data_IF_109555140059
#
_entry.id   IF_109555140059
#
_cell.length_a   1.000
_cell.length_b   1.000
_cell.length_c   1.000
_cell.angle_alpha   90.00
_cell.angle_beta   90.00
_cell.angle_gamma   90.00
#
_symmetry.space_group_name_H-M   'P 1'
#
loop_
_entity.id
_entity.type
_entity.pdbx_description
1 polymer ?
#
# COMPACT_ATOMS: atom_id res chain seq x y z
N UNK A 1 -10.26 -58.39 -31.21
CA UNK A 1 -10.10 -56.80 -31.75
C UNK A 1 -10.48 -55.69 -31.87
N UNK A 2 -11.95 -56.15 -31.39
CA UNK A 2 -12.95 -54.77 -31.00
C UNK A 2 -13.16 -54.64 -29.88
N UNK A 3 -12.80 -55.48 -28.88
CA UNK A 3 -13.62 -55.14 -26.93
C UNK A 3 -12.53 -54.18 -26.34
N UNK A 4 -10.73 -54.43 -27.05
CA UNK A 4 -10.38 -53.58 -26.74
C UNK A 4 -10.12 -52.36 -27.15
N UNK A 5 -10.53 -52.22 -28.46
CA UNK A 5 -10.82 -50.59 -28.77
C UNK A 5 -12.23 -49.49 -28.43
N UNK A 6 -13.20 -50.70 -27.82
CA UNK A 6 -14.32 -50.18 -27.13
C UNK A 6 -13.92 -50.03 -25.80
N UNK A 7 -13.04 -50.69 -24.69
CA UNK A 7 -12.39 -50.34 -23.69
C UNK A 7 -11.75 -49.56 -23.58
N UNK A 8 -10.69 -49.20 -24.43
CA UNK A 8 -9.94 -47.97 -24.71
C UNK A 8 -10.38 -47.24 -24.78
N UNK A 9 -11.61 -46.49 -25.51
CA UNK A 9 -12.26 -45.76 -25.74
C UNK A 9 -13.34 -45.04 -24.76
N UNK A 10 -13.86 -46.37 -23.67
CA UNK A 10 -14.30 -45.75 -22.22
C UNK A 10 -13.73 -45.57 -21.81
N UNK A 11 -12.63 -46.17 -21.14
CA UNK A 11 -11.50 -45.57 -20.47
C UNK A 11 -10.96 -44.04 -20.81
N UNK A 12 -11.10 -43.77 -22.29
CA UNK A 12 -10.59 -42.23 -22.33
C UNK A 12 -12.01 -41.23 -22.42
N UNK A 13 -13.08 -41.90 -22.19
CA UNK A 13 -13.83 -40.91 -22.16
C UNK A 13 -14.38 -41.10 -20.40
N UNK A 14 -14.30 -41.84 -19.56
CA UNK A 14 -14.37 -41.60 -18.13
C UNK A 14 -12.97 -40.75 -17.80
N UNK A 15 -12.06 -40.87 -18.49
CA UNK A 15 -10.89 -39.66 -17.89
C UNK A 15 -11.20 -38.19 -18.62
N UNK A 16 -11.86 -38.13 -19.70
CA UNK A 16 -12.35 -37.30 -20.01
C UNK A 16 -13.53 -36.13 -18.83
N UNK A 17 -14.31 -37.41 -18.51
CA UNK A 17 -15.52 -36.51 -17.54
C UNK A 17 -14.99 -36.63 -16.35
N UNK A 18 -13.61 -37.23 -16.04
CA UNK A 18 -13.41 -36.37 -14.36
C UNK A 18 -12.56 -35.47 -14.71
N UNK A 19 -11.99 -35.46 -15.76
CA UNK A 19 -11.54 -34.24 -16.35
C UNK A 19 -12.01 -32.86 -16.79
N UNK A 20 -13.22 -32.52 -16.84
CA UNK A 20 -13.82 -32.20 -16.59
C UNK A 20 -14.92 -31.33 -15.82
N UNK A 21 -15.11 -32.27 -15.02
CA UNK A 21 -15.76 -32.44 -13.84
C UNK A 21 -15.17 -31.50 -12.04
N UNK A 22 -13.64 -32.19 -12.69
CA UNK A 22 -12.45 -31.38 -11.88
C UNK A 22 -12.45 -30.55 -12.34
N UNK A 23 -12.24 -29.54 -13.90
CA UNK A 23 -11.97 -28.36 -14.24
C UNK A 23 -13.45 -27.51 -13.56
N UNK A 24 -14.66 -28.13 -13.45
CA UNK A 24 -15.59 -27.75 -13.56
C UNK A 24 -15.89 -27.33 -11.84
N UNK A 25 -15.65 -28.14 -11.23
CA UNK A 25 -15.32 -27.34 -9.62
C UNK A 25 -14.57 -26.91 -8.81
N UNK A 26 -13.62 -26.44 -9.86
CA UNK A 26 -12.63 -25.43 -10.02
C UNK A 26 -13.19 -23.89 -10.16
N UNK A 27 -13.67 -23.51 -10.00
CA UNK A 27 -14.81 -22.17 -10.70
C UNK A 27 -13.54 -21.37 -10.48
N UNK A 28 -13.04 -20.56 -11.48
CA UNK A 28 -12.04 -19.56 -11.60
C UNK A 28 -11.61 -19.10 -9.64
N UNK A 29 -12.61 -18.16 -8.97
CA UNK A 29 -12.57 -17.69 -8.18
C UNK A 29 -11.73 -18.47 -7.13
N UNK A 30 -12.42 -19.76 -6.69
CA UNK A 30 -12.21 -20.80 -5.90
C UNK A 30 -10.44 -21.47 -6.24
N UNK A 31 -10.25 -21.38 -7.69
CA UNK A 31 -8.60 -21.42 -7.91
C UNK A 31 -7.88 -20.66 -7.29
N UNK A 32 -8.44 -19.15 -7.34
CA UNK A 32 -7.96 -17.86 -6.64
C UNK A 32 -7.34 -17.28 -5.27
N UNK A 33 -8.06 -18.43 -4.62
CA UNK A 33 -8.14 -18.64 -3.01
C UNK A 33 -6.53 -18.69 -2.04
N UNK A 34 -6.04 -19.74 -3.28
CA UNK A 34 -5.05 -19.92 -2.28
C UNK A 34 -3.41 -19.06 -2.71
N UNK A 35 -3.76 -17.80 -3.37
CA UNK A 35 -2.91 -16.97 -4.18
C UNK A 35 -3.17 -15.43 -3.86
N UNK A 36 -4.41 -15.13 -3.56
CA UNK A 36 -4.77 -14.08 -2.41
C UNK A 36 -3.78 -13.24 -1.58
N UNK A 37 -3.65 -14.28 -1.08
CA UNK A 37 -3.08 -13.79 0.33
C UNK A 37 -1.39 -13.94 0.28
N UNK A 38 -1.13 -14.58 -0.63
CA UNK A 38 0.39 -14.67 -0.88
C UNK A 38 1.17 -13.20 -1.00
N UNK A 39 2.00 -13.22 -0.63
CA UNK A 39 3.42 -11.66 -0.33
C UNK A 39 3.46 -11.36 -1.75
N UNK A 40 3.13 -10.52 -2.41
CA UNK A 40 3.16 -9.77 -3.65
C UNK A 40 4.87 -9.60 -3.78
N UNK A 41 5.08 -9.00 -5.02
CA UNK A 41 6.68 -8.71 -5.10
C UNK A 41 7.30 -7.65 -4.58
N UNK A 42 6.76 -7.09 -4.62
CA UNK A 42 7.25 -5.76 -3.27
C UNK A 42 6.01 -5.19 -2.37
N UNK A 43 6.23 -6.40 -1.31
CA UNK A 43 5.53 -6.22 0.02
C UNK A 43 6.01 -5.18 0.88
N UNK A 44 7.54 -4.25 0.63
CA UNK A 44 7.72 -3.10 1.23
C UNK A 44 7.27 -1.89 0.96
N UNK A 45 7.10 -1.56 -0.72
CA UNK A 45 6.35 -0.31 -1.16
C UNK A 45 4.86 -0.31 -0.62
N UNK A 46 4.18 -1.73 -1.19
CA UNK A 46 2.63 -1.61 -0.83
C UNK A 46 2.74 -1.64 1.23
N UNK A 47 3.43 -1.83 1.97
CA UNK A 47 3.14 -1.35 3.05
C UNK A 47 3.20 -0.23 3.91
N UNK A 48 4.55 0.01 2.97
CA UNK A 48 4.75 1.77 2.85
C UNK A 48 3.68 2.80 2.57
N UNK A 49 2.48 2.19 1.45
CA UNK A 49 1.99 2.96 0.77
C UNK A 49 0.37 3.36 1.88
N UNK A 50 -0.05 2.15 2.32
CA UNK A 50 -0.74 1.70 3.28
C UNK A 50 -0.51 2.48 4.48
N UNK A 51 0.61 2.44 5.17
CA UNK A 51 0.97 3.19 6.60
C UNK A 51 0.91 4.47 5.76
N UNK A 52 1.38 5.26 4.73
CA UNK A 52 0.95 6.67 4.98
C UNK A 52 -0.41 7.04 4.35
N UNK A 53 -1.08 6.08 3.74
CA UNK A 53 -2.93 6.08 3.93
C UNK A 53 -3.34 6.42 5.12
N UNK A 54 -3.11 5.34 5.96
CA UNK A 54 -3.35 5.36 7.52
C UNK A 54 -2.98 6.75 8.26
N UNK A 55 -1.73 7.35 8.27
CA UNK A 55 -1.32 8.61 8.83
C UNK A 55 -2.26 9.23 8.11
N UNK A 56 -2.33 9.47 6.53
CA UNK A 56 -3.20 10.84 6.25
C UNK A 56 -4.72 10.85 6.87
N UNK A 57 -5.02 9.63 6.97
CA UNK A 57 -6.75 9.07 7.31
C UNK A 57 -6.64 9.79 8.36
N UNK A 58 -5.91 9.28 9.74
CA UNK A 58 -5.96 9.74 11.09
C UNK A 58 -5.48 11.15 10.99
N UNK A 59 -4.70 12.07 10.29
CA UNK A 59 -4.70 13.78 10.30
C UNK A 59 -5.75 14.31 9.70
N UNK A 60 -6.61 13.69 9.17
CA UNK A 60 -7.95 14.48 8.18
C UNK A 60 -8.91 14.18 9.34
N UNK A 61 -8.97 12.90 9.82
CA UNK A 61 -9.80 12.99 11.15
C UNK A 61 -9.59 13.85 12.42
N UNK A 62 -8.68 13.68 12.64
CA UNK A 62 -8.34 14.60 13.94
C UNK A 62 -8.29 16.50 13.55
N UNK A 63 -8.39 17.08 11.89
CA UNK A 63 -8.37 18.18 11.72
C UNK A 63 -10.00 18.39 11.20
N UNK A 64 -10.54 17.80 11.08
CA UNK A 64 -11.83 17.59 10.85
C UNK A 64 -12.36 17.93 12.41
N UNK A 65 -12.25 16.58 13.03
CA UNK A 65 -12.74 17.18 14.65
C UNK A 65 -12.58 18.96 15.48
N UNK A 66 -11.82 18.77 15.39
CA UNK A 66 -10.51 20.21 15.77
C UNK A 66 -11.28 21.26 15.23
N UNK A 67 -11.29 20.99 13.72
CA UNK A 67 -12.34 22.63 12.85
C UNK A 67 -14.22 22.25 13.36
N UNK A 68 -14.70 21.13 13.50
CA UNK A 68 -15.76 21.50 14.28
C UNK A 68 -15.54 21.77 15.45
N UNK A 69 -15.34 22.02 16.85
CA UNK A 69 -15.03 22.45 17.22
C UNK A 69 -14.53 24.11 17.33
N UNK A 70 -14.82 24.75 16.20
CA UNK A 70 -14.34 26.25 15.73
C UNK A 70 -13.33 26.83 16.24
N UNK A 71 -11.77 25.64 16.65
CA UNK A 71 -10.97 25.99 17.08
C UNK A 71 -9.81 26.68 15.90
N UNK A 72 -10.28 25.87 14.39
CA UNK A 72 -9.53 26.14 13.59
C UNK A 72 -10.68 27.34 12.68
N UNK A 73 -10.85 28.34 12.93
CA UNK A 73 -11.80 29.36 11.94
C UNK A 73 -10.86 29.59 10.94
N UNK A 74 -11.85 29.55 9.42
CA UNK A 74 -11.37 29.98 8.01
C UNK A 74 -10.66 30.93 8.39
N UNK A 75 -10.78 32.23 8.53
CA UNK A 75 -10.49 33.54 9.37
C UNK A 75 -8.65 33.69 9.52
N UNK A 76 -8.17 32.64 10.50
CA UNK A 76 -7.22 32.70 10.06
C UNK A 76 -6.56 31.92 8.81
N UNK A 77 -6.04 32.92 7.87
CA UNK A 77 -5.04 32.18 6.93
C UNK A 77 -3.83 31.54 7.10
N UNK A 78 -3.93 30.17 6.17
CA UNK A 78 -2.86 29.33 6.94
C UNK A 78 -2.80 28.68 8.29
N UNK A 79 -3.86 28.93 8.96
CA UNK A 79 -3.54 27.95 10.48
C UNK A 79 -4.01 26.46 10.57
N UNK A 80 -5.10 26.18 9.88
CA UNK A 80 -5.45 25.30 8.84
C UNK A 80 -4.36 24.41 8.49
N UNK A 81 -3.89 24.79 7.59
CA UNK A 81 -2.62 23.86 6.93
C UNK A 81 -1.40 24.12 7.61
N UNK A 82 -1.08 24.95 8.78
CA UNK A 82 -0.27 24.40 9.41
C UNK A 82 -0.25 23.21 10.49
N UNK A 83 -1.80 23.54 11.54
CA UNK A 83 -1.98 22.21 12.22
C UNK A 83 -2.04 20.94 11.32
N UNK A 84 -2.58 21.09 10.29
CA UNK A 84 -2.34 19.84 9.30
C UNK A 84 -1.23 19.17 9.32
N UNK A 85 -0.29 20.09 8.99
CA UNK A 85 1.30 20.00 9.05
C UNK A 85 1.80 19.11 9.84
N UNK A 86 1.51 19.75 11.15
CA UNK A 86 1.85 19.32 12.37
C UNK A 86 1.33 17.69 12.30
N UNK A 87 -0.31 17.73 12.81
CA UNK A 87 -0.61 16.26 13.09
C UNK A 87 -0.14 15.44 11.89
N UNK A 88 0.07 15.64 11.20
CA UNK A 88 0.51 14.85 9.89
C UNK A 88 2.29 14.51 10.24
N UNK A 89 3.26 15.18 10.55
CA UNK A 89 3.91 14.58 11.41
C UNK A 89 4.03 13.29 12.75
N UNK A 90 3.23 14.21 13.86
CA UNK A 90 2.94 13.04 14.87
C UNK A 90 1.85 11.86 14.44
N UNK A 91 1.05 11.88 13.38
CA UNK A 91 0.26 10.79 13.07
C UNK A 91 1.41 9.80 12.13
N UNK A 92 3.05 9.96 12.19
CA UNK A 92 3.59 8.94 11.61
C UNK A 92 3.54 7.93 12.56
N UNK A 93 3.43 7.62 13.93
CA UNK A 93 3.45 6.67 14.79
C UNK A 93 2.62 5.64 14.09
N UNK A 94 1.42 6.10 14.32
CA UNK A 94 -0.03 5.54 13.36
C UNK A 94 0.34 4.62 11.96
N UNK A 95 0.76 5.49 10.81
CA UNK A 95 1.17 5.00 9.57
C UNK A 95 2.53 4.10 9.55
N UNK A 96 3.65 4.19 10.63
CA UNK A 96 4.64 3.05 10.81
C UNK A 96 4.26 1.84 11.44
N UNK A 97 3.51 1.83 12.73
CA UNK A 97 2.73 0.85 13.62
C UNK A 97 2.34 0.04 12.41
N UNK A 98 1.29 0.45 11.60
CA UNK A 98 0.27 -0.16 10.67
C UNK A 98 0.80 -0.73 9.20
N UNK A 99 1.98 -0.35 8.49
CA UNK A 99 2.82 -0.85 7.22
C UNK A 99 3.78 -1.57 8.22
N UNK A 100 3.98 -1.45 9.81
CA UNK A 100 4.86 -2.50 10.47
C UNK A 100 4.70 -3.80 10.20
N UNK A 101 3.09 -3.67 10.72
CA UNK A 101 2.59 -4.95 10.81
C UNK A 101 2.39 -5.68 9.82
N UNK A 102 1.41 -4.81 8.81
CA UNK A 102 1.34 -5.67 7.21
C UNK A 102 2.59 -5.77 6.88
N UNK A 103 4.05 -5.54 6.44
CA UNK A 103 4.96 -5.86 6.52
C UNK A 103 5.34 -7.53 7.21
N UNK A 104 5.47 -7.22 8.60
CA UNK A 104 5.62 -8.51 8.88
C UNK A 104 4.30 -9.88 8.48
N UNK A 105 3.23 -9.50 8.54
CA UNK A 105 1.68 -10.17 7.48
C UNK A 105 2.23 -10.75 6.03
N UNK A 106 2.91 -10.02 5.36
CA UNK A 106 3.38 -10.00 3.99
C UNK A 106 4.82 -10.84 3.94
N UNK A 107 5.49 -12.00 5.22
CA UNK A 107 6.41 -12.26 5.30
C UNK A 107 7.71 -11.57 5.19
N UNK A 108 7.93 -9.99 5.42
CA UNK A 108 9.00 -9.18 5.15
C UNK A 108 9.92 -9.48 6.06
N UNK A 109 11.18 -9.81 6.11
CA UNK A 109 11.95 -9.47 6.91
C UNK A 109 12.63 -8.21 7.54
N UNK A 110 13.17 -7.47 6.27
CA UNK A 110 14.13 -6.50 6.35
C UNK A 110 12.95 -5.02 7.01
N UNK A 111 13.38 -5.22 8.25
CA UNK A 111 11.86 -4.05 9.46
C UNK A 111 12.54 -2.87 9.12
N UNK A 112 13.92 -2.59 9.26
CA UNK A 112 15.04 -1.14 9.07
C UNK A 112 14.53 -0.10 7.89
N UNK A 113 14.20 -0.90 7.06
CA UNK A 113 14.18 -1.10 5.47
C UNK A 113 12.92 -0.73 5.07
N UNK A 114 12.11 -1.41 5.46
CA UNK A 114 10.72 -0.95 5.87
C UNK A 114 10.47 0.32 6.27
N UNK A 115 11.08 0.39 7.38
CA UNK A 115 10.55 1.76 7.95
C UNK A 115 11.30 2.83 7.35
N UNK A 116 12.01 2.57 7.12
CA UNK A 116 12.76 3.89 6.06
C UNK A 116 12.23 4.26 4.60
N UNK A 117 11.76 3.16 4.42
CA UNK A 117 10.73 3.27 3.21
C UNK A 117 9.72 3.98 3.22
N UNK A 118 8.36 3.38 4.52
CA UNK A 118 7.20 4.00 4.58
C UNK A 118 7.37 5.95 5.31
N UNK A 119 8.82 6.02 5.97
CA UNK A 119 9.35 7.59 5.98
C UNK A 119 9.42 8.10 5.33
N UNK A 120 10.28 7.85 4.23
CA UNK A 120 10.50 8.75 2.84
C UNK A 120 9.69 8.83 2.09
N UNK A 121 8.94 7.36 1.43
CA UNK A 121 8.32 7.38 -0.14
C UNK A 121 7.17 8.17 -0.13
N UNK A 122 6.79 8.27 0.82
CA UNK A 122 5.59 9.41 0.37
C UNK A 122 5.52 11.16 0.52
N UNK A 123 6.15 11.57 2.07
CA UNK A 123 7.25 12.65 1.87
C UNK A 123 7.94 12.92 1.32
N UNK A 124 8.72 12.08 0.56
CA UNK A 124 9.70 12.80 -0.52
C UNK A 124 9.05 12.67 -2.04
N UNK A 125 8.14 11.94 -1.70
CA UNK A 125 7.86 12.26 -3.51
C UNK A 125 6.85 13.59 -3.36
N UNK A 126 6.18 14.03 -2.50
CA UNK A 126 5.56 14.82 -2.49
C UNK A 126 6.49 16.65 -1.75
N UNK A 127 6.74 16.41 -1.29
CA UNK A 127 8.53 17.19 -1.21
C UNK A 127 9.21 17.74 -2.72
N UNK A 128 9.47 16.37 -3.14
CA UNK A 128 9.95 16.72 -4.70
C UNK A 128 9.26 17.25 -5.58
N UNK A 129 7.93 16.77 -5.95
CA UNK A 129 7.22 17.76 -6.64
C UNK A 129 6.54 19.14 -5.95
N UNK A 130 6.48 19.49 -4.86
CA UNK A 130 6.27 20.47 -3.88
C UNK A 130 7.17 21.76 -4.77
N UNK A 131 8.90 20.82 -4.29
CA UNK A 131 9.83 21.72 -4.73
C UNK A 131 10.32 22.18 -6.03
N UNK A 132 9.82 21.26 -6.76
CA UNK A 132 10.07 21.62 -8.31
C UNK A 132 9.00 22.51 -8.71
N UNK A 133 7.81 22.46 -8.21
CA UNK A 133 6.83 23.88 -8.44
C UNK A 133 7.31 25.24 -7.63
N UNK A 134 7.36 24.69 -6.48
CA UNK A 134 8.17 26.03 -5.82
C UNK A 134 9.20 26.82 -6.81
N UNK A 135 9.65 26.15 -7.47
CA UNK A 135 11.63 26.12 -8.56
C UNK A 135 10.67 27.15 -9.35
N UNK A 136 9.45 27.07 -10.01
CA UNK A 136 8.81 27.39 -11.54
C UNK A 136 8.05 28.59 -10.42
N UNK A 137 7.45 28.98 -9.28
CA UNK A 137 7.13 30.43 -8.97
C UNK A 137 8.13 31.11 -8.62
N UNK A 138 9.16 30.45 -7.94
CA UNK A 138 10.55 32.12 -7.54
C UNK A 138 10.75 32.47 -8.81
N UNK A 139 10.93 31.44 -9.93
CA UNK A 139 11.87 32.25 -11.17
C UNK A 139 10.18 33.18 -11.81
N UNK A 140 9.09 32.88 -11.26
CA UNK A 140 7.65 34.14 -11.52
C UNK A 140 8.06 35.28 -10.75
N UNK A 141 8.69 35.53 -9.79
CA UNK A 141 8.74 36.11 -8.65
C UNK A 141 6.90 35.99 -8.03
N UNK A 142 6.40 35.25 -8.01
CA UNK A 142 5.41 35.47 -7.71
C UNK A 142 4.99 35.42 -5.68
N UNK A 143 3.70 35.92 -5.34
CA UNK A 143 4.12 35.88 -3.75
C UNK A 143 3.46 34.65 -2.89
N UNK A 144 3.21 33.83 -3.92
CA UNK A 144 2.83 32.41 -3.43
C UNK A 144 4.28 31.31 -3.71
N UNK A 145 5.24 32.10 -3.50
CA UNK A 145 6.38 30.88 -3.48
C UNK A 145 6.74 30.85 -1.68
N UNK A 146 6.96 29.40 -1.71
CA UNK A 146 7.66 28.90 -0.26
C UNK A 146 8.60 29.72 -0.22
N UNK A 147 8.92 30.27 0.84
CA UNK A 147 9.94 30.88 1.32
C UNK A 147 11.41 29.90 1.72
N UNK A 148 12.47 29.82 1.42
CA UNK A 148 13.49 28.85 1.65
C UNK A 148 14.00 28.55 3.23
N UNK A 149 13.52 29.30 4.17
CA UNK A 149 13.41 29.13 5.96
C UNK A 149 12.38 28.07 5.75
N UNK A 150 10.99 27.91 5.32
CA UNK A 150 9.80 27.30 5.59
C UNK A 150 10.12 25.69 5.06
N UNK A 151 11.19 25.63 3.75
CA UNK A 151 11.39 24.82 3.46
C UNK A 151 12.20 23.68 3.96
N UNK A 152 13.63 24.57 5.19
CA UNK A 152 14.23 24.01 5.96
C UNK A 152 13.60 23.63 6.85
N UNK A 153 12.83 24.21 7.68
CA UNK A 153 11.93 23.76 8.40
C UNK A 153 10.79 22.55 8.71
N UNK A 154 10.31 22.80 7.37
CA UNK A 154 9.82 20.84 7.02
C UNK A 154 10.73 20.56 7.10
N UNK A 155 11.95 20.26 6.33
CA UNK A 155 13.05 19.04 6.28
C UNK A 155 13.38 18.65 7.92
N UNK A 156 13.78 19.81 8.85
CA UNK A 156 13.84 19.87 9.94
C UNK A 156 12.79 18.85 10.77
N UNK A 157 11.82 19.22 10.56
CA UNK A 157 10.42 18.31 11.32
C UNK A 157 10.11 16.91 10.72
N UNK A 158 10.17 16.89 9.43
CA UNK A 158 9.84 15.69 8.85
C UNK A 158 11.24 14.47 9.31
N UNK A 159 12.71 15.07 9.37
CA UNK A 159 13.98 14.23 9.73
C UNK A 159 13.97 14.16 11.31
N UNK A 160 13.40 15.15 11.79
CA UNK A 160 13.10 15.16 13.53
C UNK A 160 12.57 15.05 14.07
N UNK A 161 11.19 14.93 13.65
CA UNK A 161 10.49 14.14 14.18
C UNK A 161 9.43 13.32 13.50
N UNK A 162 9.03 13.33 12.14
CA UNK A 162 8.31 12.04 11.36
C UNK A 162 9.29 11.17 11.68
N UNK A 163 9.91 10.97 10.99
CA UNK A 163 10.79 9.43 10.53
C UNK A 163 11.20 8.95 12.24
N UNK A 164 11.42 9.52 13.24
CA UNK A 164 11.77 8.57 14.45
C UNK A 164 10.59 8.17 14.99
N UNK A 165 9.37 9.27 14.85
CA UNK A 165 8.00 8.19 15.26
C UNK A 165 7.58 7.39 14.44
N UNK A 166 7.36 7.49 13.08
CA UNK A 166 7.06 6.49 12.36
C UNK A 166 8.44 5.23 12.12
N UNK A 167 9.73 5.09 12.95
CA UNK A 167 10.36 3.90 12.98
C UNK A 167 9.95 3.37 14.49
N UNK A 168 9.54 4.37 15.47
CA UNK A 168 9.02 3.95 16.58
C UNK A 168 7.32 2.92 16.32
N UNK A 169 6.96 3.91 15.81
CA UNK A 169 5.60 2.66 15.91
C UNK A 169 6.38 1.52 14.19
N UNK A 170 6.90 2.07 13.69
CA UNK A 170 7.21 0.31 12.64
C UNK A 170 7.71 -0.98 13.52
N UNK A 171 8.18 -0.10 14.78
CA UNK A 171 9.48 -1.50 15.58
C UNK A 171 8.01 -1.87 16.20
N UNK A 172 7.37 -1.31 16.95
CA UNK A 172 5.93 -1.91 17.55
C UNK A 172 5.09 -2.92 16.57
N UNK A 173 5.04 -2.15 15.62
CA UNK A 173 3.94 -3.00 14.84
C UNK A 173 4.34 -3.93 14.10
N UNK A 174 5.68 -3.86 14.16
CA UNK A 174 6.31 -5.53 13.42
C UNK A 174 6.67 -6.74 14.35
N UNK A 175 6.37 -6.15 15.78
CA UNK A 175 6.44 -7.05 17.24
C UNK A 175 5.21 -7.30 17.23
N UNK A 176 4.35 -6.78 16.96
CA UNK A 176 2.47 -7.39 16.73
C UNK A 176 2.38 -8.55 16.04
N UNK A 177 1.81 -9.62 16.16
CA UNK A 177 1.45 -10.60 15.75
C UNK A 177 0.44 -10.57 14.30
N UNK A 178 0.96 -10.87 13.08
CA UNK A 178 0.06 -10.73 11.97
C UNK A 178 -0.82 -11.09 11.74
N UNK A 179 -1.56 -10.12 11.01
CA UNK A 179 -3.32 -10.94 10.52
C UNK A 179 -3.48 -12.07 10.15
N UNK A 180 -4.13 -12.56 10.74
CA UNK A 180 -4.39 -13.96 10.41
C UNK A 180 -5.07 -14.02 8.98
N UNK A 181 -4.66 -14.73 8.14
CA UNK A 181 -5.52 -15.19 6.84
C UNK A 181 -6.56 -16.57 6.97
N UNK A 182 -7.55 -16.13 6.37
CA UNK A 182 -8.61 -17.28 6.17
C UNK A 182 -8.43 -18.28 5.39
N UNK A 183 -7.49 -18.23 4.85
CA UNK A 183 -7.14 -19.32 3.90
C UNK A 183 -5.24 -19.54 4.00
N UNK A 184 -5.10 -20.82 3.60
CA UNK A 184 -3.84 -21.15 3.62
C UNK A 184 -3.34 -20.58 1.84
N UNK A 185 -2.23 -20.03 1.95
CA UNK A 185 -1.50 -19.94 0.70
C UNK A 185 -0.92 -21.18 -0.12
N UNK A 186 -0.91 -20.81 -1.57
CA UNK A 186 -0.07 -21.60 -2.02
C UNK A 186 1.05 -21.40 -2.50
N UNK A 187 2.24 -22.42 -2.34
CA UNK A 187 3.82 -22.08 -2.00
C UNK A 187 4.16 -21.44 -3.63
N UNK A 188 3.46 -22.40 -4.78
CA UNK A 188 4.31 -22.05 -6.23
C UNK A 188 3.23 -21.39 -7.25
N UNK A 189 3.22 -20.15 -7.45
CA UNK A 189 2.17 -19.61 -8.39
C UNK A 189 1.68 -20.37 -9.55
N UNK A 190 0.60 -20.33 -9.64
CA UNK A 190 -0.37 -21.05 -10.34
C UNK A 190 0.33 -20.09 -11.90
N UNK A 191 0.41 -21.28 -12.65
CA UNK A 191 0.71 -20.68 -14.23
C UNK A 191 -0.65 -19.69 -14.79
N UNK A 192 -0.67 -18.37 -14.96
CA UNK A 192 -1.67 -18.08 -15.55
C UNK A 192 -1.77 -18.12 -17.41
N UNK A 193 -2.08 -18.77 -18.03
CA UNK A 193 -2.16 -18.77 -19.69
C UNK A 193 -2.27 -17.18 -20.10
N UNK A 194 -1.34 -17.04 -20.76
CA UNK A 194 -1.02 -15.27 -21.66
C UNK A 194 -2.76 -15.35 -22.12
N UNK A 195 -2.94 -14.02 -21.48
CA UNK A 195 -4.60 -13.36 -21.76
C UNK A 195 -4.17 -13.07 -23.25
N UNK A 196 -5.35 -13.50 -24.54
CA UNK A 196 -4.98 -12.74 -25.34
C UNK A 196 -4.98 -11.06 -25.84
N UNK A 197 -4.24 -10.51 -26.45
CA UNK A 197 -4.29 -9.31 -26.79
C UNK A 197 -5.74 -8.31 -26.97
N UNK A 198 -6.25 -9.00 -27.82
CA UNK A 198 -7.64 -8.21 -27.84
C UNK A 198 -8.94 -8.77 -26.63
N UNK A 199 -8.84 -9.63 -25.34
CA UNK A 199 -9.49 -9.34 -24.13
C UNK A 199 -8.55 -8.59 -23.22
N UNK A 200 -7.29 -7.64 -23.80
CA UNK A 200 -6.88 -6.76 -22.33
C UNK A 200 -7.48 -5.43 -22.30
N UNK A 201 -8.35 -5.13 -21.45
CA UNK A 201 -8.98 -4.30 -20.98
C UNK A 201 -8.56 -2.95 -20.65
N UNK A 202 -7.30 -2.70 -21.10
CA UNK A 202 -6.19 -1.79 -20.37
C UNK A 202 -5.40 -1.58 -21.66
N UNK A 203 -5.30 -2.46 -22.89
CA UNK A 203 -4.71 -1.72 -24.13
C UNK A 203 -6.19 -0.59 -25.04
N UNK A 204 -5.92 0.57 -24.64
CA UNK A 204 -5.91 1.40 -25.83
C UNK A 204 -5.06 2.32 -25.73
#
# INVERSE_FOLDING_TARGET
MIIIRTLRKDIANYNKEDDIEDTMEESGWKLVHGDVFRPPQYPMILSSLLGSGIQLFCMILIVIFVAMLGMLSPSSRGALMTTACFLFMFMGVFGGFSAGRLYRTLKGHRWKKGAFCTAMLYPGVVFGVCFVLNCFIWGKHSSGAVPFPTMVALLCMWFGISLPLVYLGYYFGFRKQPYDNPVRTNQIPRQIPEQRWYMNRFVG
#
